data_IF_130939298318
#
_entry.id   IF_130939298318
#
_cell.length_a   1.000
_cell.length_b   1.000
_cell.length_c   1.000
_cell.angle_alpha   90.00
_cell.angle_beta   90.00
_cell.angle_gamma   90.00
#
_symmetry.space_group_name_H-M   'P 1'
#
loop_
_entity.id
_entity.type
_entity.pdbx_description
1 polymer ?
#
# COMPACT_ATOMS: atom_id res chain seq x y z
N UNK A 1 -16.07 60.97 -14.71
CA UNK A 1 -15.28 60.63 -16.01
C UNK A 1 -15.69 59.48 -16.44
N UNK A 2 -16.14 59.04 -17.35
CA UNK A 2 -16.59 57.46 -17.98
C UNK A 2 -15.46 56.79 -18.25
N UNK A 3 -15.07 55.73 -16.83
CA UNK A 3 -13.94 54.66 -17.46
C UNK A 3 -14.01 53.59 -18.61
N UNK A 4 -13.44 53.56 -19.66
CA UNK A 4 -13.32 52.75 -20.58
C UNK A 4 -13.14 51.28 -20.13
N UNK A 5 -13.54 50.48 -20.61
CA UNK A 5 -13.38 48.98 -19.89
C UNK A 5 -12.61 48.87 -20.85
N UNK A 6 -11.18 47.97 -20.79
CA UNK A 6 -10.17 47.85 -21.70
C UNK A 6 -10.40 45.91 -21.40
N UNK A 7 -11.11 45.55 -22.91
CA UNK A 7 -11.25 44.01 -23.03
C UNK A 7 -9.71 43.63 -23.29
N UNK A 8 -9.88 42.85 -22.76
CA UNK A 8 -8.62 41.30 -22.84
C UNK A 8 -8.28 41.61 -24.66
N UNK A 9 -6.96 41.26 -24.86
CA UNK A 9 -6.45 41.53 -26.08
C UNK A 9 -6.61 40.09 -26.25
N UNK A 10 -7.27 39.77 -27.95
CA UNK A 10 -6.62 38.20 -28.12
C UNK A 10 -5.41 37.94 -28.25
N UNK A 11 -4.02 38.82 -28.39
CA UNK A 11 -2.67 38.05 -28.21
C UNK A 11 -2.32 38.04 -26.49
N UNK A 12 -3.07 38.60 -25.69
CA UNK A 12 -2.38 38.05 -24.08
C UNK A 12 -3.60 36.79 -23.75
N UNK A 13 -5.06 36.08 -24.31
CA UNK A 13 -5.30 35.12 -24.30
C UNK A 13 -4.28 33.76 -24.94
N UNK A 14 -3.47 34.53 -26.31
CA UNK A 14 -3.29 33.16 -26.74
C UNK A 14 -1.17 33.07 -26.20
N UNK A 15 -1.46 34.20 -25.86
CA UNK A 15 -0.08 34.09 -24.88
C UNK A 15 0.05 33.45 -23.37
N UNK A 16 -0.79 33.65 -23.02
CA UNK A 16 -1.48 32.61 -21.69
C UNK A 16 -1.76 31.03 -22.07
N UNK A 17 -2.07 30.91 -23.17
CA UNK A 17 -2.23 29.67 -23.34
C UNK A 17 -1.20 28.56 -23.58
N UNK A 18 0.13 29.48 -24.39
CA UNK A 18 1.47 29.04 -24.76
C UNK A 18 2.56 29.06 -23.52
N UNK A 19 1.99 29.28 -22.72
CA UNK A 19 3.25 29.75 -21.20
C UNK A 19 2.31 28.63 -20.68
N UNK A 20 0.95 28.43 -20.40
CA UNK A 20 0.41 27.38 -19.75
C UNK A 20 1.18 26.00 -20.44
N UNK A 21 0.88 26.06 -21.54
CA UNK A 21 1.43 24.41 -22.38
C UNK A 21 2.77 24.35 -22.27
N UNK A 22 3.56 25.00 -22.70
CA UNK A 22 5.15 25.15 -21.63
C UNK A 22 5.29 24.52 -20.49
N UNK A 23 4.60 25.01 -19.04
CA UNK A 23 4.61 24.63 -17.80
C UNK A 23 3.94 23.14 -17.62
N UNK A 24 2.82 23.08 -18.64
CA UNK A 24 2.20 21.45 -18.61
C UNK A 24 3.26 20.85 -19.10
N UNK A 25 4.06 20.83 -20.49
CA UNK A 25 4.59 20.13 -21.04
C UNK A 25 5.90 19.46 -20.02
N UNK A 26 6.59 20.22 -19.26
CA UNK A 26 7.96 19.85 -17.88
C UNK A 26 6.80 18.99 -17.01
N UNK A 27 6.00 19.72 -16.39
CA UNK A 27 5.11 19.69 -15.20
C UNK A 27 4.64 18.06 -14.94
N UNK A 28 3.93 18.10 -15.82
CA UNK A 28 3.49 16.19 -16.23
C UNK A 28 3.84 15.33 -16.13
N UNK A 29 5.10 15.00 -16.83
CA UNK A 29 5.81 13.80 -16.67
C UNK A 29 6.48 14.01 -15.20
N UNK A 30 6.67 14.71 -14.43
CA UNK A 30 7.29 15.09 -12.85
C UNK A 30 6.08 14.84 -11.90
N UNK A 31 4.91 14.57 -12.38
CA UNK A 31 3.78 14.41 -11.64
C UNK A 31 3.41 13.06 -11.60
N UNK A 32 3.94 12.64 -12.51
CA UNK A 32 3.33 11.15 -12.95
C UNK A 32 4.39 10.87 -12.33
N UNK A 33 5.86 10.67 -12.50
CA UNK A 33 6.69 10.18 -11.71
C UNK A 33 6.58 10.09 -9.85
N UNK A 34 6.26 11.18 -9.25
CA UNK A 34 6.32 11.59 -7.64
C UNK A 34 5.05 10.81 -7.46
N UNK A 35 4.05 10.65 -8.35
CA UNK A 35 2.66 9.70 -7.50
C UNK A 35 2.78 8.31 -7.71
N UNK A 36 4.04 8.34 -8.80
CA UNK A 36 4.24 6.54 -8.49
C UNK A 36 5.27 6.16 -7.23
N UNK A 37 5.75 7.15 -7.23
CA UNK A 37 6.95 7.30 -5.94
C UNK A 37 6.45 7.23 -4.44
N UNK A 38 5.47 7.95 -4.42
CA UNK A 38 4.49 8.12 -3.22
C UNK A 38 3.92 7.26 -2.88
N UNK A 39 3.03 5.99 -3.92
CA UNK A 39 2.63 4.77 -4.22
C UNK A 39 3.15 3.74 -3.62
N UNK A 40 4.45 3.86 -4.00
CA UNK A 40 5.24 2.75 -3.76
C UNK A 40 6.03 3.16 -2.15
N UNK A 41 5.89 4.36 -2.13
CA UNK A 41 6.32 4.74 -0.11
C UNK A 41 5.08 4.06 0.28
N UNK A 42 4.05 4.26 0.13
CA UNK A 42 2.90 4.06 1.06
C UNK A 42 2.74 2.14 0.95
N UNK A 43 2.63 1.75 0.14
CA UNK A 43 3.07 0.26 -0.33
C UNK A 43 4.07 -0.19 1.10
N UNK A 44 4.72 -0.03 0.81
CA UNK A 44 6.13 -0.35 1.57
C UNK A 44 6.38 0.00 3.28
N UNK A 45 5.13 1.10 3.30
CA UNK A 45 4.76 1.56 4.87
C UNK A 45 3.62 0.32 5.14
N UNK A 46 2.60 -0.11 4.39
CA UNK A 46 1.94 -0.50 4.98
C UNK A 46 2.61 -2.35 4.77
N UNK A 47 3.15 -2.50 4.23
CA UNK A 47 3.97 -3.65 4.09
C UNK A 47 4.64 -4.24 5.18
N UNK A 48 5.49 -3.05 5.66
CA UNK A 48 6.33 -2.92 6.71
C UNK A 48 5.59 -2.83 7.70
N UNK A 49 4.51 -2.19 8.06
CA UNK A 49 3.18 -2.17 9.24
C UNK A 49 3.45 -4.01 9.35
N UNK A 50 2.84 -4.87 8.55
CA UNK A 50 2.45 -5.97 8.18
C UNK A 50 3.52 -6.86 8.51
N UNK A 51 4.70 -6.83 8.22
CA UNK A 51 5.94 -7.73 8.88
C UNK A 51 6.17 -7.47 10.07
N UNK A 52 6.00 -6.31 11.12
CA UNK A 52 6.48 -5.94 12.10
C UNK A 52 5.42 -6.14 12.87
N UNK A 53 4.17 -6.11 12.29
CA UNK A 53 3.00 -6.62 13.20
C UNK A 53 3.15 -8.47 13.60
N UNK A 54 3.59 -9.10 11.94
CA UNK A 54 3.70 -10.26 12.51
C UNK A 54 4.63 -11.15 13.07
N UNK A 55 5.76 -10.18 13.72
CA UNK A 55 6.78 -10.44 14.31
C UNK A 55 6.56 -10.49 15.91
N UNK A 56 5.60 -9.27 16.39
CA UNK A 56 5.28 -8.78 17.22
C UNK A 56 4.16 -10.08 17.47
N UNK A 57 3.34 -10.36 16.69
CA UNK A 57 2.28 -11.20 17.47
C UNK A 57 2.84 -12.79 17.26
N UNK A 58 3.97 -13.28 16.76
CA UNK A 58 4.73 -14.03 17.32
C UNK A 58 5.16 -14.19 18.45
N UNK A 59 5.68 -13.32 18.58
CA UNK A 59 6.53 -13.09 19.93
C UNK A 59 5.46 -13.03 21.35
N UNK A 60 4.54 -12.93 21.09
CA UNK A 60 2.98 -12.97 21.29
C UNK A 60 2.39 -14.51 21.80
N UNK A 61 2.29 -15.05 20.86
CA UNK A 61 2.06 -15.89 20.59
C UNK A 61 2.98 -17.08 21.41
N UNK A 62 3.82 -17.31 21.06
CA UNK A 62 5.70 -17.69 21.66
C UNK A 62 5.36 -18.17 22.92
N UNK A 63 4.70 -16.71 23.98
CA UNK A 63 4.79 -16.51 25.18
C UNK A 63 3.56 -17.24 25.86
N UNK A 64 1.90 -17.46 25.22
CA UNK A 64 0.83 -18.07 25.08
C UNK A 64 1.06 -19.65 24.74
N UNK A 65 2.26 -20.24 24.53
CA UNK A 65 2.25 -21.33 24.19
C UNK A 65 2.14 -22.36 22.51
N UNK A 66 2.34 -21.12 22.47
CA UNK A 66 1.99 -20.97 20.25
C UNK A 66 0.58 -20.92 20.07
N UNK A 67 -0.22 -20.96 21.34
CA UNK A 67 -1.57 -20.53 20.94
C UNK A 67 -2.47 -19.36 21.32
N UNK A 68 -3.37 -19.22 20.20
CA UNK A 68 -3.93 -17.89 19.78
C UNK A 68 -4.63 -17.79 21.30
N UNK A 69 -4.78 -16.45 21.38
CA UNK A 69 -5.13 -15.99 23.29
C UNK A 69 -5.75 -13.85 22.22
N UNK A 70 -6.92 -14.11 22.83
CA UNK A 70 -7.34 -12.96 22.24
C UNK A 70 -6.83 -11.49 22.25
N UNK A 71 -6.18 -11.44 23.41
CA UNK A 71 -5.69 -10.43 24.09
C UNK A 71 -3.60 -10.75 24.15
N UNK A 72 -3.19 -11.35 23.80
CA UNK A 72 -2.00 -11.39 23.83
C UNK A 72 -1.77 -11.86 22.25
N UNK A 73 -2.21 -12.31 21.17
CA UNK A 73 -1.90 -12.95 19.67
C UNK A 73 -3.08 -13.16 19.04
N UNK A 74 -3.72 -13.31 17.93
CA UNK A 74 -3.85 -13.91 17.14
C UNK A 74 -3.46 -14.78 16.00
N UNK A 75 -4.12 -15.96 15.34
CA UNK A 75 -4.17 -16.91 14.46
C UNK A 75 -3.88 -16.23 13.17
N UNK A 76 -2.23 -16.36 13.25
CA UNK A 76 -1.18 -15.83 11.49
C UNK A 76 -1.08 -17.15 11.00
N UNK A 77 -1.77 -17.62 10.01
CA UNK A 77 -1.95 -19.03 9.24
C UNK A 77 -1.87 -18.56 7.88
N UNK A 78 -2.49 -17.58 7.42
CA UNK A 78 -1.92 -17.23 5.67
C UNK A 78 -1.75 -15.72 5.58
N UNK A 79 -1.49 -14.83 4.48
CA UNK A 79 -0.91 -13.88 4.42
C UNK A 79 -2.44 -13.08 4.35
N UNK A 80 -3.47 -13.19 4.56
CA UNK A 80 -4.62 -12.19 4.96
C UNK A 80 -5.02 -12.58 6.13
N UNK A 81 -4.59 -13.73 6.93
CA UNK A 81 -4.73 -13.60 8.41
C UNK A 81 -4.03 -12.31 9.50
N UNK A 82 -3.09 -11.92 8.68
CA UNK A 82 -1.58 -11.32 9.67
C UNK A 82 -2.84 -9.70 9.51
N UNK A 83 -3.54 -9.22 9.20
CA UNK A 83 -4.57 -8.18 9.20
C UNK A 83 -5.32 -7.95 10.71
N UNK A 84 -5.61 -9.25 11.55
CA UNK A 84 -6.17 -9.58 12.56
C UNK A 84 -4.67 -8.72 13.83
N UNK A 85 -3.52 -8.99 12.91
CA UNK A 85 -2.39 -8.35 13.94
C UNK A 85 -2.09 -6.89 14.08
N UNK A 86 -2.86 -6.20 12.78
CA UNK A 86 -2.63 -4.96 12.44
C UNK A 86 -3.80 -3.82 13.03
N UNK A 87 -3.31 -2.77 13.56
CA UNK A 87 -4.48 -1.88 13.86
C UNK A 87 -5.87 -1.80 13.22
N UNK A 88 -7.07 -2.11 13.98
CA UNK A 88 -8.44 -2.20 12.90
C UNK A 88 -8.63 -3.80 12.05
N UNK A 89 -7.92 -4.48 12.25
CA UNK A 89 -8.12 -5.88 12.18
C UNK A 89 -8.33 -6.25 10.25
N UNK A 90 -7.75 -4.85 9.68
CA UNK A 90 -8.70 -5.11 8.32
C UNK A 90 -7.15 -4.05 7.20
N UNK A 91 -7.14 -4.89 6.17
CA UNK A 91 -6.04 -3.83 5.29
C UNK A 91 -7.12 -2.69 5.04
N UNK A 92 -5.84 -1.73 4.69
CA UNK A 92 -6.31 -0.10 3.77
C UNK A 92 -7.16 -0.59 2.91
N UNK A 93 -8.23 0.28 2.16
CA UNK A 93 -9.23 0.26 1.15
C UNK A 93 -8.43 0.37 -0.13
N UNK A 94 -8.56 -0.98 -1.25
CA UNK A 94 -7.72 -0.85 -2.64
C UNK A 94 -6.36 -1.80 -2.40
N UNK A 95 -5.97 -2.12 -1.10
CA UNK A 95 -5.42 -2.91 -0.65
C UNK A 95 -5.43 -4.42 -0.67
N UNK A 96 -4.61 -5.68 -1.83
CA UNK A 96 -5.00 -6.99 -1.24
C UNK A 96 -3.50 -7.29 -1.15
N UNK A 97 -3.65 -8.75 -0.61
CA UNK A 97 -2.77 -9.66 -0.52
C UNK A 97 -3.10 -11.09 -0.82
N UNK A 98 -2.20 -11.48 -1.60
CA UNK A 98 -1.72 -12.79 -1.97
C UNK A 98 -0.63 -13.74 -1.59
N UNK A 99 -0.56 -15.09 -1.56
CA UNK A 99 0.79 -15.79 -1.73
C UNK A 99 1.26 -15.62 -2.46
N UNK A 100 2.63 -15.08 -3.13
CA UNK A 100 3.22 -14.80 -3.89
C UNK A 100 3.40 -16.25 -4.83
N UNK A 101 2.74 -16.81 -5.80
CA UNK A 101 2.71 -18.09 -6.49
C UNK A 101 4.24 -17.85 -7.72
N UNK A 102 4.67 -19.09 -7.16
CA UNK A 102 4.39 -20.73 -7.74
C UNK A 102 3.34 -21.51 -7.23
N UNK A 103 2.40 -20.77 -7.45
CA UNK A 103 1.23 -21.81 -7.01
C UNK A 103 0.00 -21.13 -6.53
N UNK A 104 -1.32 -21.49 -6.30
CA UNK A 104 -2.12 -21.07 -5.23
C UNK A 104 -1.67 -21.62 -3.78
N UNK A 105 -1.80 -20.96 -2.76
CA UNK A 105 -1.71 -20.87 -1.29
C UNK A 105 -2.62 -20.07 -0.78
N UNK A 106 -4.16 -20.28 -1.02
CA UNK A 106 -4.89 -21.30 -0.27
C UNK A 106 -4.19 -21.65 0.53
N UNK A 107 -4.71 -21.07 1.89
CA UNK A 107 -4.08 -21.93 3.15
C UNK A 107 -2.60 -22.30 3.16
N UNK A 108 -1.42 -22.23 3.14
CA UNK A 108 -0.40 -22.70 3.58
C UNK A 108 -0.60 -22.11 5.15
N UNK A 109 -1.41 -23.08 5.90
CA UNK A 109 -1.15 -22.82 7.48
C UNK A 109 0.22 -22.60 7.49
N UNK A 110 0.74 -21.26 8.03
CA UNK A 110 1.97 -21.41 8.35
C UNK A 110 2.01 -21.64 9.69
N UNK A 111 3.19 -22.83 9.96
CA UNK A 111 2.86 -23.69 11.28
C UNK A 111 3.33 -22.43 12.20
N UNK A 112 3.70 -22.50 13.83
CA UNK A 112 4.26 -21.50 14.36
C UNK A 112 5.71 -21.27 14.49
N UNK A 113 6.09 -20.56 14.05
CA UNK A 113 7.38 -20.14 13.91
C UNK A 113 8.01 -20.18 12.10
N UNK A 114 7.12 -20.72 11.41
CA UNK A 114 7.12 -20.39 9.73
C UNK A 114 7.32 -19.12 9.21
N UNK A 115 8.39 -19.27 8.62
CA UNK A 115 8.35 -17.41 7.25
C UNK A 115 7.75 -18.26 6.35
N UNK A 116 6.40 -17.04 5.62
CA UNK A 116 6.15 -17.26 4.35
C UNK A 116 6.31 -15.42 3.47
N UNK A 117 6.65 -15.80 2.61
CA UNK A 117 6.38 -14.62 2.05
C UNK A 117 4.82 -14.40 1.03
N UNK A 118 4.39 -12.95 1.11
CA UNK A 118 3.10 -12.58 1.03
C UNK A 118 3.51 -11.25 0.06
N UNK A 119 2.67 -11.24 -1.07
CA UNK A 119 2.95 -10.47 -1.96
C UNK A 119 1.20 -9.08 -1.65
N UNK A 120 1.86 -8.13 -1.60
CA UNK A 120 0.72 -6.64 -1.14
C UNK A 120 1.01 -6.07 -3.07
N UNK A 121 -0.51 -5.85 -2.79
CA UNK A 121 -0.97 -5.03 -4.30
C UNK A 121 -1.76 -4.16 -4.51
N UNK A 122 -2.08 -3.09 -5.08
CA UNK A 122 -2.27 -2.13 -4.73
C UNK A 122 -3.58 -1.96 -5.88
N UNK A 123 -4.80 -2.00 -5.74
CA UNK A 123 -5.33 -1.91 -7.04
C UNK A 123 -5.69 -0.53 -7.29
N UNK A 124 -6.22 -0.20 -8.73
CA UNK A 124 -6.34 0.91 -9.25
C UNK A 124 -5.52 2.00 -10.08
N UNK A 125 -4.24 1.53 -10.62
CA UNK A 125 -3.01 1.98 -10.76
C UNK A 125 -2.15 0.92 -11.72
N UNK A 126 -2.27 1.66 -13.08
CA UNK A 126 -1.14 0.89 -14.29
C UNK A 126 0.00 1.54 -14.23
N UNK A 127 1.12 0.58 -14.40
CA UNK A 127 1.12 -0.86 -13.87
C UNK A 127 0.58 -0.94 -12.43
N UNK A 128 -0.08 -2.10 -12.31
CA UNK A 128 -0.23 -2.74 -11.06
C UNK A 128 1.15 -2.85 -10.09
N UNK A 129 1.85 -2.36 -9.00
CA UNK A 129 2.40 -2.19 -8.19
C UNK A 129 2.81 -3.02 -7.12
N UNK A 130 3.77 -3.93 -7.06
CA UNK A 130 3.53 -5.20 -6.06
C UNK A 130 4.63 -4.83 -4.44
N UNK A 131 4.59 -5.02 -3.94
CA UNK A 131 5.30 -4.99 -2.79
C UNK A 131 5.44 -6.47 -1.79
N UNK A 132 6.82 -7.09 -1.87
CA UNK A 132 6.73 -8.61 -1.24
C UNK A 132 7.27 -8.20 0.41
N UNK A 133 6.55 -9.30 1.67
CA UNK A 133 6.97 -9.08 2.59
C UNK A 133 6.45 -9.88 3.34
N UNK A 134 7.20 -10.77 4.67
CA UNK A 134 7.11 -11.95 5.56
C UNK A 134 6.41 -11.68 6.63
N UNK A 135 6.19 -13.17 6.61
CA UNK A 135 5.06 -13.19 7.75
C UNK A 135 5.08 -14.08 8.71
N UNK A 136 5.41 -14.41 9.86
CA UNK A 136 5.72 -15.62 10.61
C UNK A 136 4.76 -16.35 11.13
N UNK A 137 3.93 -17.56 10.87
CA UNK A 137 2.92 -18.26 11.33
C UNK A 137 3.09 -18.13 13.06
N UNK A 138 1.76 -18.37 13.09
CA UNK A 138 1.64 -17.98 14.63
C UNK A 138 0.07 -18.27 15.45
N UNK A 139 0.04 -18.84 16.47
CA UNK A 139 -1.56 -18.89 17.09
C UNK A 139 -1.95 -20.17 16.63
N UNK A 140 -1.44 -21.06 16.00
CA UNK A 140 -2.59 -22.65 15.25
C UNK A 140 -2.21 -23.53 16.24
#
# INVERSE_FOLDING_TARGET
MKQVQRGFTLIELVMVIVILGVLAAVAIPKFVDLKSDAQEASMKGVAGAAASASAINYGGCSIATAASASAKCKVVNTCDSIKQAMSGGVWPTGYSVAATSGGELAAATASNGVTKNCTLTLAGFTPNTAVTFDIIGAGN
#
